data_IF_245561118579
#
_entry.id   IF_245561118579
#
_cell.length_a   1.000
_cell.length_b   1.000
_cell.length_c   1.000
_cell.angle_alpha   90.00
_cell.angle_beta   90.00
_cell.angle_gamma   90.00
#
_symmetry.space_group_name_H-M   'P 1'
#
loop_
_entity.id
_entity.type
_entity.pdbx_description
1 polymer ?
#
# COMPACT_ATOMS: atom_id res chain seq x y z
N UNK A 1 -2.40 -0.34 -8.89
CA UNK A 1 -2.76 -1.95 -8.33
C UNK A 1 -2.91 -1.50 -6.81
N UNK A 2 -2.62 -0.79 -6.06
CA UNK A 2 -3.13 0.00 -4.54
C UNK A 2 -4.41 -0.46 -4.61
N UNK A 3 -4.87 0.28 -5.50
CA UNK A 3 -6.65 0.59 -5.30
C UNK A 3 -7.17 -0.80 -5.59
N UNK A 4 -6.77 -1.79 -6.55
CA UNK A 4 -7.99 -2.86 -6.24
C UNK A 4 -7.58 -4.25 -5.10
N UNK A 5 -6.08 -4.26 -4.84
CA UNK A 5 -5.37 -5.18 -3.98
C UNK A 5 -6.29 -4.48 -2.37
N UNK A 6 -6.51 -3.17 -2.38
CA UNK A 6 -7.16 -2.57 -1.27
C UNK A 6 -8.61 -3.48 -0.67
N UNK A 7 -9.27 -3.42 -2.42
CA UNK A 7 -10.70 -3.26 -3.03
C UNK A 7 -10.98 -4.99 -2.33
N UNK A 8 -10.05 -5.78 -2.44
CA UNK A 8 -9.92 -7.68 -2.41
C UNK A 8 -9.91 -7.87 -1.11
N UNK A 9 -8.90 -6.66 -0.11
CA UNK A 9 -9.46 -6.86 0.83
C UNK A 9 -10.22 -6.53 2.03
N UNK A 10 -11.35 -5.77 1.18
CA UNK A 10 -12.49 -5.46 1.49
C UNK A 10 -13.83 -6.63 1.00
N UNK A 11 -13.29 -7.39 0.72
CA UNK A 11 -14.52 -8.70 0.52
C UNK A 11 -14.54 -9.39 1.58
N UNK A 12 -15.72 -9.68 1.71
CA UNK A 12 -16.36 -10.48 3.05
C UNK A 12 -16.84 -11.60 2.71
N UNK A 13 -16.90 -12.34 1.08
CA UNK A 13 -17.36 -13.00 0.52
C UNK A 13 -15.92 -14.14 0.44
N UNK A 14 -16.02 -15.17 0.10
CA UNK A 14 -14.80 -16.18 -0.57
C UNK A 14 -15.01 -15.92 -1.88
N UNK A 15 -13.96 -15.69 -2.52
CA UNK A 15 -13.72 -15.70 -4.19
C UNK A 15 -13.38 -16.95 -4.65
N UNK A 16 -14.30 -16.97 -5.75
CA UNK A 16 -13.88 -19.01 -6.44
C UNK A 16 -12.54 -18.73 -6.48
N UNK A 17 -12.18 -20.70 -6.67
CA UNK A 17 -10.49 -20.82 -7.37
C UNK A 17 -10.20 -20.23 -8.48
N UNK A 18 -10.66 -20.06 -9.38
CA UNK A 18 -10.20 -19.60 -10.93
C UNK A 18 -9.87 -17.94 -10.29
N UNK A 19 -10.97 -16.80 -9.35
CA UNK A 19 -10.75 -15.94 -9.33
C UNK A 19 -9.74 -15.82 -8.56
N UNK A 20 -9.15 -16.50 -7.68
CA UNK A 20 -7.67 -16.75 -6.34
C UNK A 20 -6.43 -16.43 -7.37
N UNK A 21 -6.71 -17.49 -8.68
CA UNK A 21 -5.64 -17.67 -9.23
C UNK A 21 -4.95 -16.33 -10.11
N UNK A 22 -6.12 -16.08 -10.64
CA UNK A 22 -5.73 -14.35 -11.54
C UNK A 22 -5.46 -13.19 -10.62
N UNK A 23 -6.10 -13.76 -9.46
CA UNK A 23 -5.41 -12.62 -8.45
C UNK A 23 -4.17 -12.67 -7.72
N UNK A 24 -3.35 -13.99 -7.57
CA UNK A 24 -3.00 -14.39 -7.08
C UNK A 24 -1.35 -14.05 -8.09
N UNK A 25 -1.39 -14.21 -9.70
CA UNK A 25 -0.99 -13.84 -10.65
C UNK A 25 -0.42 -12.48 -10.62
N UNK A 26 -1.82 -11.68 -10.91
CA UNK A 26 -1.74 -10.17 -11.02
C UNK A 26 -0.95 -9.56 -9.54
N UNK A 27 -1.12 -9.94 -8.70
CA UNK A 27 -0.39 -9.29 -7.65
C UNK A 27 0.91 -9.75 -7.61
N UNK A 28 1.34 -11.01 -7.71
CA UNK A 28 2.66 -11.61 -8.05
C UNK A 28 3.75 -11.08 -8.57
N UNK A 29 3.12 -10.88 -10.02
CA UNK A 29 3.64 -9.76 -10.81
C UNK A 29 3.85 -8.38 -10.84
N UNK A 30 3.26 -8.08 -9.72
CA UNK A 30 3.02 -6.54 -9.82
C UNK A 30 3.64 -6.55 -8.64
N UNK A 31 4.00 -7.39 -7.56
CA UNK A 31 4.75 -7.38 -6.62
C UNK A 31 6.01 -7.56 -7.09
N UNK A 32 7.07 -8.33 -7.89
CA UNK A 32 8.18 -8.24 -8.20
C UNK A 32 8.39 -7.20 -9.06
N UNK A 33 7.54 -6.97 -9.60
CA UNK A 33 7.93 -5.19 -10.75
C UNK A 33 8.20 -4.30 -9.54
N UNK A 34 7.42 -3.81 -8.46
CA UNK A 34 7.38 -2.90 -7.43
C UNK A 34 8.57 -3.01 -6.57
N UNK A 35 8.95 -4.42 -6.37
CA UNK A 35 10.18 -4.70 -5.27
C UNK A 35 11.22 -4.26 -6.26
N UNK A 36 11.35 -4.39 -7.64
CA UNK A 36 12.62 -4.27 -8.09
C UNK A 36 12.54 -2.35 -8.09
N UNK A 37 11.84 -2.25 -7.99
CA UNK A 37 11.53 -0.38 -8.51
C UNK A 37 12.40 0.27 -6.97
N UNK A 38 11.59 -0.42 -6.37
CA UNK A 38 12.19 0.18 -4.52
C UNK A 38 13.17 0.07 -4.10
N UNK A 39 13.77 -1.45 -4.81
CA UNK A 39 15.39 -1.56 -4.86
C UNK A 39 16.27 -0.71 -5.59
N UNK A 40 15.96 -0.37 -6.48
CA UNK A 40 16.52 0.58 -7.85
C UNK A 40 16.58 2.04 -6.66
N UNK A 41 15.78 2.45 -6.14
CA UNK A 41 15.64 3.68 -5.75
C UNK A 41 16.39 4.05 -4.35
N UNK A 42 16.18 2.59 -3.47
CA UNK A 42 16.71 2.73 -2.42
C UNK A 42 18.41 2.77 -2.41
N UNK A 43 18.94 2.13 -3.37
CA UNK A 43 20.45 2.14 -3.90
C UNK A 43 21.10 3.41 -4.26
N UNK A 44 20.27 4.24 -4.80
CA UNK A 44 20.61 5.63 -5.08
C UNK A 44 20.40 6.50 -3.59
N UNK A 45 20.12 5.84 -2.80
CA UNK A 45 20.11 6.93 -1.22
C UNK A 45 20.83 6.89 -0.03
N UNK A 46 21.23 7.35 0.22
CA UNK A 46 22.46 7.57 1.74
C UNK A 46 22.03 6.05 2.17
N UNK A 47 23.02 5.11 2.79
CA UNK A 47 23.11 4.10 3.59
C UNK A 47 22.42 4.20 4.92
N UNK A 48 22.69 5.56 5.46
CA UNK A 48 21.32 6.02 6.51
C UNK A 48 19.95 6.49 6.60
N UNK A 49 19.72 6.73 5.28
CA UNK A 49 18.09 6.83 4.91
C UNK A 49 17.30 5.83 5.16
N UNK A 50 16.61 6.23 6.83
CA UNK A 50 15.46 5.59 7.29
C UNK A 50 14.54 5.41 6.19
N UNK A 51 13.76 5.84 5.29
CA UNK A 51 13.05 5.63 4.36
C UNK A 51 13.39 4.35 3.56
N UNK A 52 14.20 4.69 2.86
CA UNK A 52 15.38 3.41 2.40
C UNK A 52 15.36 2.10 3.17
N UNK A 53 15.80 1.88 4.15
CA UNK A 53 15.98 0.91 4.97
C UNK A 53 14.85 0.16 5.40
N UNK A 54 13.42 0.91 5.82
CA UNK A 54 11.98 0.58 6.13
C UNK A 54 11.55 0.18 4.70
N UNK A 55 11.70 0.37 3.60
CA UNK A 55 11.47 0.21 2.23
C UNK A 55 11.85 -1.52 1.87
N UNK A 56 13.41 -1.25 2.08
CA UNK A 56 14.18 -3.10 2.01
C UNK A 56 13.57 -3.72 2.38
N UNK A 57 13.27 -3.39 4.11
CA UNK A 57 12.73 -4.49 5.02
C UNK A 57 11.07 -5.54 4.34
N UNK A 58 10.51 -4.21 4.08
CA UNK A 58 8.95 -4.35 3.23
C UNK A 58 9.36 -5.14 2.28
N UNK A 59 10.43 -4.98 0.82
CA UNK A 59 10.65 -6.04 -0.13
C UNK A 59 10.94 -7.18 0.34
N UNK A 60 11.85 -7.34 1.16
CA UNK A 60 12.31 -8.63 1.73
C UNK A 60 11.15 -9.27 2.70
N UNK A 61 10.05 -9.22 2.79
CA UNK A 61 8.36 -9.71 3.50
C UNK A 61 8.24 -10.08 2.50
N UNK A 62 7.89 -9.05 1.76
CA UNK A 62 7.43 -9.37 0.17
C UNK A 62 7.50 -10.68 -0.72
N UNK A 63 9.09 -10.02 -0.59
CA UNK A 63 9.72 -11.70 -1.70
C UNK A 63 9.44 -13.29 -0.88
N UNK A 64 9.55 -13.22 0.51
CA UNK A 64 9.08 -14.06 1.53
C UNK A 64 7.71 -14.70 1.34
N UNK A 65 7.00 -13.67 1.18
CA UNK A 65 5.34 -14.29 1.17
C UNK A 65 4.90 -14.74 -0.73
N UNK A 66 5.82 -14.49 -1.27
CA UNK A 66 6.07 -14.96 -2.70
C UNK A 66 6.41 -16.11 -2.95
N UNK A 67 7.29 -16.52 -2.26
CA UNK A 67 7.42 -17.91 -2.08
C UNK A 67 7.03 -19.02 -0.55
N UNK A 68 6.04 -17.77 -0.21
CA UNK A 68 5.09 -19.05 0.63
C UNK A 68 4.51 -20.22 -0.22
N UNK A 69 4.17 -21.34 0.63
CA UNK A 69 4.13 -22.26 0.05
C UNK A 69 2.42 -22.33 0.31
N UNK A 70 1.34 -22.59 -0.97
CA UNK A 70 0.10 -22.25 -0.62
C UNK A 70 -0.40 -23.38 0.51
N UNK A 71 -1.46 -22.77 1.18
CA UNK A 71 -1.92 -24.18 2.12
C UNK A 71 -3.49 -24.17 0.93
N UNK A 72 -3.74 -25.82 1.14
CA UNK A 72 -4.55 -26.67 0.58
C UNK A 72 -5.98 -26.03 1.03
N UNK A 73 -7.33 -26.02 0.11
CA UNK A 73 -8.42 -25.34 0.41
C UNK A 73 -8.88 -24.01 -0.03
N UNK A 74 -10.44 -23.37 -0.66
CA UNK A 74 -10.07 -22.36 -0.90
C UNK A 74 -10.21 -21.30 0.13
N UNK A 75 -10.12 -21.66 1.61
CA UNK A 75 -9.29 -20.61 2.48
C UNK A 75 -8.10 -20.21 2.51
N UNK A 76 -7.14 -21.75 2.21
CA UNK A 76 -5.77 -21.14 2.34
C UNK A 76 -5.53 -20.26 1.01
N UNK A 77 -5.70 -20.77 0.25
CA UNK A 77 -5.84 -19.36 -1.05
C UNK A 77 -6.36 -18.65 -1.12
N UNK A 78 -7.25 -18.07 -0.41
CA UNK A 78 -8.11 -16.80 0.04
C UNK A 78 -6.95 -16.29 0.62
N UNK A 79 -6.28 -16.92 1.81
CA UNK A 79 -5.36 -16.24 2.98
C UNK A 79 -4.10 -15.88 1.97
N UNK A 80 -3.80 -16.86 1.27
CA UNK A 80 -2.63 -16.37 0.35
C UNK A 80 -2.38 -15.16 -0.30
N UNK A 81 -3.65 -15.48 -1.33
CA UNK A 81 -3.71 -13.84 -2.20
C UNK A 81 -4.05 -12.71 -1.11
N UNK A 82 -4.65 -12.67 0.13
CA UNK A 82 -4.95 -12.16 0.55
C UNK A 82 -3.51 -10.89 1.84
N UNK A 83 -2.79 -11.98 1.61
CA UNK A 83 -0.96 -11.79 2.61
C UNK A 83 -0.82 -10.92 1.32
N UNK A 84 -0.30 -11.44 -0.30
CA UNK A 84 0.40 -10.94 -1.55
C UNK A 84 -0.41 -9.44 -1.56
N UNK A 85 -1.84 -9.19 -1.39
CA UNK A 85 -2.40 -8.15 -1.53
C UNK A 85 -2.42 -6.92 -0.33
N UNK A 86 -2.12 -7.50 0.60
CA UNK A 86 -1.54 -6.61 2.24
C UNK A 86 0.02 -5.71 1.75
N UNK A 87 0.99 -6.66 1.28
CA UNK A 87 2.07 -6.70 0.62
C UNK A 87 2.14 -5.09 -0.80
N UNK A 88 1.69 -5.56 -1.17
CA UNK A 88 0.84 -4.56 -2.54
C UNK A 88 0.80 -3.31 -1.74
N UNK A 89 -0.19 -3.17 -0.80
CA UNK A 89 -0.25 -2.07 -0.42
C UNK A 89 1.06 -1.16 0.57
N UNK A 90 1.17 -2.22 1.34
CA UNK A 90 2.64 -1.69 1.94
C UNK A 90 3.35 -1.38 1.00
N UNK A 91 4.05 -2.20 -0.14
CA UNK A 91 5.06 -1.51 -0.74
C UNK A 91 4.89 -0.53 -1.39
N UNK A 92 3.47 -0.20 -1.83
CA UNK A 92 3.19 1.02 -2.67
C UNK A 92 3.54 2.45 -1.86
N UNK A 93 2.85 2.09 -0.24
CA UNK A 93 3.05 3.02 0.66
C UNK A 93 4.65 3.17 0.83
N UNK A 94 5.60 2.43 0.80
CA UNK A 94 7.60 2.82 1.05
C UNK A 94 7.50 3.43 -0.64
N UNK A 95 7.38 3.01 -1.85
CA UNK A 95 7.57 3.47 -2.90
C UNK A 95 6.84 5.16 -2.85
N UNK A 96 5.80 5.24 -2.37
CA UNK A 96 5.35 6.86 -2.54
C UNK A 96 6.38 7.36 -1.29
N UNK A 97 6.93 7.13 -0.19
CA UNK A 97 7.89 7.48 0.94
C UNK A 97 9.53 7.61 0.10
N UNK A 98 9.79 7.05 -0.77
CA UNK A 98 11.23 7.13 -1.31
C UNK A 98 10.53 8.11 -2.73
N UNK A 99 10.05 8.17 -3.25
CA UNK A 99 9.59 9.46 -4.16
C UNK A 99 9.35 10.37 -4.23
N UNK A 100 8.92 10.43 -2.39
CA UNK A 100 8.08 12.27 -1.91
C UNK A 100 7.25 12.21 -2.29
N UNK A 101 5.79 11.42 -2.67
CA UNK A 101 4.88 11.53 -3.20
C UNK A 101 4.26 11.52 -2.15
N UNK A 102 3.49 12.61 -1.62
CA UNK A 102 2.88 13.12 -0.61
C UNK A 102 1.10 12.86 -1.46
N UNK A 103 0.27 12.30 -0.32
CA UNK A 103 -0.94 11.77 -0.58
C UNK A 103 -1.91 12.27 -0.17
N UNK A 104 -2.56 12.98 -0.46
CA UNK A 104 -3.73 13.70 0.25
C UNK A 104 -4.96 12.95 0.90
N UNK A 105 -4.38 13.10 2.67
CA UNK A 105 -5.56 12.30 3.14
C UNK A 105 -6.83 11.87 3.29
N UNK A 106 -7.23 13.02 2.40
CA UNK A 106 -9.04 13.27 2.34
C UNK A 106 -9.57 12.54 0.97
N UNK A 107 -8.49 12.66 -0.27
CA UNK A 107 -8.82 12.12 -1.20
C UNK A 107 -8.28 10.88 -2.27
N UNK A 108 -6.97 10.54 -1.09
CA UNK A 108 -6.01 9.02 -1.69
C UNK A 108 -5.27 10.10 -3.25
N UNK A 109 -5.22 10.78 -3.94
CA UNK A 109 -4.63 11.62 -4.73
C UNK A 109 -3.62 12.42 -4.86
N UNK A 110 -2.02 12.16 -5.46
CA UNK A 110 -0.88 13.17 -5.53
C UNK A 110 -1.27 14.51 -4.80
N UNK A 111 -0.44 14.79 -3.70
CA UNK A 111 -0.47 16.65 -3.82
C UNK A 111 0.23 17.65 -4.21
N UNK A 112 1.41 16.77 -4.95
CA UNK A 112 2.11 17.47 -6.07
C UNK A 112 1.73 18.20 -7.89
N UNK A 113 0.08 18.05 -7.82
CA UNK A 113 -0.60 17.92 -8.83
C UNK A 113 -0.63 19.57 -9.11
N UNK A 114 -0.53 20.69 -8.26
CA UNK A 114 0.07 22.12 -8.76
C UNK A 114 -1.50 22.59 -7.95
N UNK A 115 -1.99 22.07 -7.02
CA UNK A 115 -3.43 22.61 -6.54
C UNK A 115 -2.53 22.52 -5.06
N UNK A 116 -3.29 24.22 -4.30
CA UNK A 116 -2.57 24.31 -3.04
C UNK A 116 -3.38 23.18 -1.95
N UNK A 117 -1.85 23.25 -1.30
CA UNK A 117 -1.85 22.17 0.32
C UNK A 117 -2.08 22.67 1.22
N UNK A 118 -3.08 22.21 2.27
CA UNK A 118 -2.95 22.78 3.56
C UNK A 118 -2.68 21.54 4.51
N UNK A 119 -2.27 22.07 6.02
CA UNK A 119 -1.95 21.11 6.65
C UNK A 119 -3.18 19.98 7.55
N UNK A 120 -2.99 19.28 7.81
CA UNK A 120 -4.03 18.73 8.80
C UNK A 120 -4.29 17.88 9.62
N UNK A 121 -4.39 17.85 10.43
CA UNK A 121 -4.25 17.16 12.07
C UNK A 121 -5.85 16.67 12.07
N UNK A 122 -5.96 15.71 12.05
CA UNK A 122 -6.95 14.59 13.01
C UNK A 122 -6.95 13.67 13.86
N UNK A 123 -7.84 14.37 15.05
CA UNK A 123 -7.71 13.16 16.14
C UNK A 123 -7.48 11.98 16.13
N UNK A 124 -7.28 11.31 16.09
CA UNK A 124 -8.03 9.49 16.17
C UNK A 124 -9.01 9.38 17.06
N UNK A 125 -10.13 9.23 16.68
CA UNK A 125 -11.27 9.06 17.85
C UNK A 125 -10.73 7.72 19.47
N UNK A 126 -9.61 6.81 18.87
CA UNK A 126 -9.36 6.32 19.61
C UNK A 126 -7.64 6.55 20.51
N UNK A 127 -7.71 8.50 20.53
CA UNK A 127 -7.50 8.74 21.71
C UNK A 127 -5.26 8.75 21.70
N UNK A 128 -4.76 7.98 20.91
CA UNK A 128 -3.54 7.66 20.36
C UNK A 128 -2.40 7.91 19.60
N UNK A 129 -2.82 8.68 18.97
CA UNK A 129 -2.01 8.97 17.44
C UNK A 129 -2.55 10.36 16.79
N UNK A 130 -2.18 10.85 16.98
CA UNK A 130 -2.21 12.39 15.76
C UNK A 130 -1.46 11.91 14.73
N UNK A 131 -2.37 11.95 13.56
CA UNK A 131 -2.30 12.08 11.86
C UNK A 131 -1.90 13.19 11.93
N UNK A 132 -0.50 13.67 11.45
CA UNK A 132 -0.24 14.76 11.16
C UNK A 132 0.04 14.37 9.36
N UNK A 133 -0.72 15.82 8.29
CA UNK A 133 -0.15 15.19 6.95
C UNK A 133 -1.06 16.23 6.40
N UNK A 134 -1.11 16.46 4.97
CA UNK A 134 -1.24 17.17 4.04
C UNK A 134 -2.87 16.63 3.33
N UNK A 135 -3.79 17.83 3.14
CA UNK A 135 -4.76 17.61 2.45
C UNK A 135 -4.66 18.58 0.95
N UNK A 136 -5.57 18.65 0.09
CA UNK A 136 -5.81 19.51 -1.12
C UNK A 136 -6.72 20.98 -0.57
N UNK A 137 -6.60 22.11 -0.55
CA UNK A 137 -7.81 22.94 0.04
C UNK A 137 -8.94 22.85 -0.60
N UNK A 138 -9.11 21.83 -1.24
CA UNK A 138 -10.65 21.47 -2.23
C UNK A 138 -11.44 20.58 -1.31
N UNK A 139 -10.31 19.78 -0.29
CA UNK A 139 -10.69 18.22 0.41
C UNK A 139 -10.56 19.04 1.87
N UNK A 140 -10.71 20.14 2.06
CA UNK A 140 -10.62 20.46 3.45
C UNK A 140 -12.64 20.80 3.83
N UNK A 141 -13.01 20.76 3.10
CA UNK A 141 -14.88 20.88 3.43
C UNK A 141 -15.27 19.91 3.42
N UNK A 142 -14.98 18.72 2.33
CA UNK A 142 -15.59 17.60 2.72
C UNK A 142 -15.63 16.44 3.26
N UNK A 143 -14.11 16.50 4.28
CA UNK A 143 -13.48 15.64 5.25
C UNK A 143 -13.31 14.20 4.34
N UNK A 144 -12.91 13.24 5.11
CA UNK A 144 -12.49 11.75 4.73
C UNK A 144 -13.63 11.10 3.92
N UNK A 145 -13.90 10.76 2.83
CA UNK A 145 -15.02 9.95 2.51
C UNK A 145 -15.42 9.10 3.19
N UNK A 146 -16.49 8.68 4.52
CA UNK A 146 -16.66 7.41 4.75
C UNK A 146 -16.44 6.49 3.75
N UNK A 147 -15.41 5.17 4.46
CA UNK A 147 -15.75 3.69 3.85
C UNK A 147 -16.42 2.89 4.72
#
# INVERSE_FOLDING_TARGET
MRAAAAWFLDQRTLPRHETLKLWSKDLSDFLEHLASEIEQRAAALPKADVPARVAMVGVGEARRRLDEPQAAGLLGETERVKRLARSVVALCDHHDALTGARMCLACDKPLGDGRPTLPYEQVSPSGSAKVSGHIHGACASTGRPRR
#
